data_IF_567173766649
#
_entry.id   IF_567173766649
#
_cell.length_a   1.000
_cell.length_b   1.000
_cell.length_c   1.000
_cell.angle_alpha   90.00
_cell.angle_beta   90.00
_cell.angle_gamma   90.00
#
_symmetry.space_group_name_H-M   'P 1'
#
loop_
_entity.id
_entity.type
_entity.pdbx_description
1 polymer ?
#
# COMPACT_ATOMS: atom_id res chain seq x y z
N UNK A 1 -5.53 -26.01 -24.41
CA UNK A 1 -6.08 -24.48 -23.82
C UNK A 1 -4.98 -24.63 -22.26
N UNK A 2 -4.33 -25.33 -21.86
CA UNK A 2 -3.05 -25.70 -20.96
C UNK A 2 -1.77 -24.58 -21.29
N UNK A 3 -1.44 -24.76 -22.94
CA UNK A 3 -0.23 -23.90 -22.75
C UNK A 3 0.04 -22.67 -22.79
N UNK A 4 -1.40 -21.34 -22.91
CA UNK A 4 -1.37 -20.07 -22.21
C UNK A 4 -1.39 -20.07 -20.86
N UNK A 5 -2.36 -21.15 -20.21
CA UNK A 5 -2.46 -20.92 -18.64
C UNK A 5 -1.05 -20.72 -18.35
N UNK A 6 0.04 -22.08 -18.38
CA UNK A 6 1.33 -22.10 -17.86
C UNK A 6 2.20 -21.26 -18.40
N UNK A 7 2.03 -20.30 -19.51
CA UNK A 7 3.03 -19.08 -19.81
C UNK A 7 2.28 -17.68 -19.31
N UNK A 8 1.16 -18.01 -18.77
CA UNK A 8 1.33 -16.68 -18.05
C UNK A 8 1.14 -16.91 -15.97
N UNK A 9 1.05 -18.24 -15.97
CA UNK A 9 0.96 -18.47 -15.06
C UNK A 9 2.59 -18.23 -13.98
N UNK A 10 3.54 -18.33 -14.47
CA UNK A 10 4.24 -17.38 -13.66
C UNK A 10 4.61 -15.86 -14.00
N UNK A 11 3.89 -15.39 -14.96
CA UNK A 11 4.05 -13.96 -15.02
C UNK A 11 3.41 -13.67 -13.53
N UNK A 12 1.66 -14.49 -13.17
CA UNK A 12 0.36 -13.93 -12.06
C UNK A 12 1.24 -13.97 -10.66
N UNK A 13 2.20 -15.33 -10.54
CA UNK A 13 3.20 -15.16 -9.49
C UNK A 13 4.27 -14.68 -9.55
N UNK A 14 4.32 -14.62 -10.27
CA UNK A 14 6.03 -13.31 -10.32
C UNK A 14 5.36 -11.73 -9.80
N UNK A 15 4.31 -11.34 -10.30
CA UNK A 15 3.07 -10.40 -10.07
C UNK A 15 3.05 -10.27 -8.67
N UNK A 16 1.91 -11.42 -8.05
CA UNK A 16 2.01 -12.26 -6.70
C UNK A 16 3.01 -12.03 -5.81
N UNK A 17 4.19 -12.63 -5.99
CA UNK A 17 5.42 -12.20 -5.23
C UNK A 17 5.88 -10.94 -4.96
N UNK A 18 6.12 -10.08 -6.23
CA UNK A 18 6.23 -8.83 -6.13
C UNK A 18 5.55 -7.77 -5.31
N UNK A 19 4.31 -8.80 -5.25
CA UNK A 19 3.40 -7.75 -4.31
C UNK A 19 3.57 -7.88 -2.92
N UNK A 20 3.58 -9.57 -2.84
CA UNK A 20 3.46 -9.86 -1.33
C UNK A 20 5.52 -9.29 -0.57
N UNK A 21 6.41 -8.55 -1.81
CA UNK A 21 7.16 -7.88 -1.28
C UNK A 21 7.42 -6.67 -0.95
N UNK A 22 5.89 -6.26 -0.78
CA UNK A 22 5.50 -4.66 -0.52
C UNK A 22 5.76 -5.09 0.69
N UNK A 23 4.65 -5.71 1.71
CA UNK A 23 4.25 -5.87 2.76
C UNK A 23 5.46 -6.28 3.59
N UNK A 24 6.17 -7.08 3.24
CA UNK A 24 7.67 -7.71 3.93
C UNK A 24 8.58 -6.72 3.93
N UNK A 25 8.73 -5.98 2.88
CA UNK A 25 10.04 -4.70 2.81
C UNK A 25 9.51 -3.76 4.08
N UNK A 26 8.28 -3.55 3.68
CA UNK A 26 7.89 -2.38 5.16
C UNK A 26 7.43 -3.36 6.53
N UNK A 27 7.08 -4.71 6.72
CA UNK A 27 7.85 -5.00 8.38
C UNK A 27 9.33 -5.03 8.38
N UNK A 28 10.64 -5.53 7.47
CA UNK A 28 11.84 -5.41 7.79
C UNK A 28 12.19 -3.99 7.61
N UNK A 29 11.51 -2.72 7.25
CA UNK A 29 12.24 -1.69 7.49
C UNK A 29 11.40 -0.88 8.91
N UNK A 30 10.49 -1.55 9.47
CA UNK A 30 9.65 -1.54 10.91
C UNK A 30 10.78 -2.39 11.91
N UNK A 31 10.87 -3.21 11.53
CA UNK A 31 11.96 -3.88 12.43
C UNK A 31 13.29 -3.92 12.65
N UNK A 32 13.85 -3.17 11.22
CA UNK A 32 15.40 -3.20 11.35
C UNK A 32 15.54 -1.51 12.08
N UNK A 33 13.88 -0.66 12.01
CA UNK A 33 14.08 0.53 12.57
C UNK A 33 13.87 0.32 14.46
N UNK A 34 13.30 -0.66 14.67
CA UNK A 34 13.40 -1.05 15.97
C UNK A 34 14.04 -1.64 16.44
N UNK A 35 14.98 -2.47 15.86
CA UNK A 35 16.37 -2.84 16.37
C UNK A 35 17.64 -1.63 16.88
N UNK A 36 17.41 -0.94 15.61
CA UNK A 36 18.03 1.09 15.76
C UNK A 36 17.84 1.46 17.10
N UNK A 37 16.44 1.26 17.59
CA UNK A 37 16.36 2.48 18.64
C UNK A 37 16.89 1.57 19.93
N UNK A 38 16.47 0.26 19.86
CA UNK A 38 17.24 -0.62 20.81
C UNK A 38 18.78 -0.43 21.45
N UNK A 39 19.46 -0.08 20.35
CA UNK A 39 20.83 0.53 20.69
C UNK A 39 20.89 2.47 21.05
N UNK A 40 20.00 2.68 20.78
CA UNK A 40 20.45 4.14 20.86
C UNK A 40 19.79 4.48 22.22
N UNK A 41 18.89 4.03 22.77
CA UNK A 41 18.21 3.65 24.16
C UNK A 41 18.08 5.62 24.94
N UNK A 42 17.78 6.35 24.34
CA UNK A 42 17.09 7.29 24.82
C UNK A 42 15.24 7.42 24.65
N UNK A 43 15.08 8.02 26.03
CA UNK A 43 12.98 7.97 26.41
C UNK A 43 13.01 9.39 24.63
N UNK A 44 13.48 10.34 24.59
CA UNK A 44 13.29 10.89 23.24
C UNK A 44 13.40 9.75 21.95
N UNK A 45 14.34 9.60 22.10
CA UNK A 45 14.61 8.56 20.78
C UNK A 45 13.87 7.48 20.48
N UNK A 46 13.36 6.85 21.78
CA UNK A 46 11.73 5.71 21.72
C UNK A 46 10.56 6.46 21.58
N UNK A 47 10.29 7.67 21.89
CA UNK A 47 9.29 8.52 21.23
C UNK A 47 8.88 8.43 19.55
N UNK A 48 10.26 9.13 19.34
CA UNK A 48 10.59 9.84 18.12
C UNK A 48 10.33 8.80 16.83
N UNK A 49 11.16 7.56 17.65
CA UNK A 49 10.70 6.32 16.41
C UNK A 49 9.24 4.97 16.58
N UNK A 50 8.91 5.33 17.59
CA UNK A 50 7.42 4.88 17.92
C UNK A 50 6.56 5.75 16.99
N UNK A 51 6.46 7.03 16.54
CA UNK A 51 5.66 8.01 16.22
C UNK A 51 6.06 7.38 14.56
N UNK A 52 7.18 7.56 14.39
CA UNK A 52 7.78 7.49 13.27
C UNK A 52 6.97 6.02 12.86
N UNK A 53 7.13 5.30 13.61
CA UNK A 53 7.03 3.54 12.81
C UNK A 53 5.13 3.46 12.82
N UNK A 54 4.35 4.09 13.86
CA UNK A 54 3.10 4.19 14.11
C UNK A 54 2.64 4.95 12.80
N UNK A 55 3.14 6.20 11.92
CA UNK A 55 2.80 6.75 11.10
C UNK A 55 3.54 6.58 9.71
N UNK A 56 4.08 5.52 9.52
CA UNK A 56 4.83 5.08 8.25
C UNK A 56 4.22 4.60 7.41
N UNK A 57 3.23 3.38 7.76
CA UNK A 57 2.21 2.57 7.14
C UNK A 57 1.07 3.49 6.54
N UNK A 58 0.42 4.46 7.36
CA UNK A 58 -0.85 4.77 6.70
C UNK A 58 -0.21 6.24 6.12
N UNK A 59 1.07 7.00 6.27
CA UNK A 59 1.63 8.04 5.47
C UNK A 59 2.06 7.19 3.89
N UNK A 60 2.38 6.13 3.69
CA UNK A 60 2.51 5.85 2.64
C UNK A 60 1.43 5.16 2.03
N UNK A 61 0.07 4.73 2.22
CA UNK A 61 -0.51 4.10 1.75
C UNK A 61 -1.47 5.52 1.23
N UNK A 62 -1.65 6.55 2.27
CA UNK A 62 -2.22 8.04 1.67
C UNK A 62 -1.53 8.54 0.51
N UNK A 63 -0.17 8.34 0.99
CA UNK A 63 0.57 9.36 -0.36
C UNK A 63 0.39 7.85 -2.14
N UNK A 64 -0.21 6.97 -1.51
CA UNK A 64 0.13 6.10 -3.08
C UNK A 64 -1.48 6.53 -3.39
N UNK A 65 -2.63 6.09 -2.26
CA UNK A 65 -3.75 6.57 -2.98
C UNK A 65 -4.21 7.99 -4.01
N UNK A 66 -3.23 9.24 -2.84
CA UNK A 66 -3.34 10.68 -3.26
C UNK A 66 -2.55 10.35 -5.20
N UNK A 67 -1.49 9.88 -5.23
CA UNK A 67 -1.04 9.44 -6.60
C UNK A 67 -1.73 8.84 -7.84
N UNK A 68 -2.70 7.86 -7.35
CA UNK A 68 -3.01 6.95 -8.00
C UNK A 68 -4.58 7.69 -8.32
N UNK A 69 -4.80 8.35 -7.30
CA UNK A 69 -6.43 9.43 -7.51
C UNK A 69 -6.12 10.71 -8.98
N UNK A 70 -5.06 11.41 -8.72
CA UNK A 70 -4.63 11.96 -9.55
C UNK A 70 -4.14 11.49 -10.98
N UNK A 71 -3.56 10.32 -10.71
CA UNK A 71 -2.93 9.59 -12.48
C UNK A 71 -4.73 9.33 -12.92
N UNK A 72 -5.55 8.88 -12.18
CA UNK A 72 -6.78 8.33 -12.58
C UNK A 72 -8.04 9.45 -13.35
N UNK A 73 -7.76 10.59 -12.69
CA UNK A 73 -8.44 11.56 -13.68
C UNK A 73 -8.45 11.54 -14.96
N UNK A 74 -6.77 11.12 -15.55
CA UNK A 74 -6.72 10.80 -17.27
C UNK A 74 -7.14 9.61 -17.86
N UNK A 75 -7.91 8.83 -17.16
CA UNK A 75 -8.50 7.27 -17.66
C UNK A 75 -9.49 7.31 -18.45
N UNK A 76 -9.14 6.96 -19.75
CA UNK A 76 -10.34 6.88 -21.03
C UNK A 76 -11.80 6.36 -20.64
N UNK A 77 -11.82 5.48 -19.88
CA UNK A 77 -13.30 4.79 -19.56
C UNK A 77 -13.78 5.78 -17.75
N UNK A 78 -14.97 6.10 -18.59
CA UNK A 78 -15.58 7.21 -17.67
C UNK A 78 -16.34 6.28 -16.23
N UNK A 79 -16.69 5.36 -16.21
CA UNK A 79 -16.89 4.62 -15.56
C UNK A 79 -15.91 3.85 -14.17
N UNK A 80 -14.76 3.47 -14.93
CA UNK A 80 -13.85 2.84 -14.36
C UNK A 80 -13.39 4.00 -13.55
N UNK A 81 -13.09 5.08 -14.00
CA UNK A 81 -12.76 6.86 -13.13
C UNK A 81 -13.09 7.23 -12.20
N UNK A 82 -14.69 6.84 -11.89
CA UNK A 82 -15.55 7.44 -11.09
C UNK A 82 -15.78 6.53 -10.01
N UNK A 83 -15.73 5.01 -10.50
CA UNK A 83 -15.35 4.12 -9.34
C UNK A 83 -14.60 3.96 -8.45
N UNK A 84 -12.87 4.27 -9.10
CA UNK A 84 -11.80 4.17 -8.76
C UNK A 84 -11.68 4.90 -7.90
N UNK A 85 -11.99 6.93 -8.38
CA UNK A 85 -12.10 8.06 -7.63
C UNK A 85 -12.32 7.60 -6.19
N UNK A 86 -13.96 7.14 -5.92
CA UNK A 86 -14.44 6.85 -4.69
C UNK A 86 -14.10 6.24 -3.85
N UNK A 87 -12.81 5.24 -4.94
CA UNK A 87 -12.71 4.09 -3.30
C UNK A 87 -11.52 4.68 -3.00
N UNK A 88 -10.41 5.36 -3.97
CA UNK A 88 -9.61 5.92 -3.43
C UNK A 88 -9.66 6.80 -2.65
N UNK A 89 -10.83 7.88 -2.61
CA UNK A 89 -11.16 8.74 -1.48
C UNK A 89 -11.22 8.10 -0.54
N UNK A 90 -12.20 6.85 -0.31
CA UNK A 90 -12.92 6.36 1.14
C UNK A 90 -11.55 5.51 1.75
N UNK A 91 -10.47 4.94 0.58
CA UNK A 91 -8.95 4.21 1.52
C UNK A 91 -8.34 5.66 2.14
N UNK A 92 -8.03 6.82 1.54
CA UNK A 92 -7.46 7.80 2.28
C UNK A 92 -8.10 7.86 2.95
N UNK A 93 -9.48 8.64 3.71
CA UNK A 93 -10.07 8.36 4.65
C UNK A 93 -10.02 8.01 5.86
N UNK A 94 -9.97 6.22 5.37
CA UNK A 94 -9.87 5.03 6.22
C UNK A 94 -8.38 5.30 7.37
N UNK A 95 -7.26 5.52 6.21
CA UNK A 95 -6.28 5.33 6.48
C UNK A 95 -5.71 6.70 7.07
N UNK A 96 -6.59 8.00 7.10
CA UNK A 96 -6.77 8.99 7.96
C UNK A 96 -6.86 8.84 9.41
N UNK A 97 -8.32 7.58 9.22
CA UNK A 97 -9.06 7.58 10.55
C UNK A 97 -8.06 6.90 11.32
N UNK A 98 -7.61 5.41 10.90
CA UNK A 98 -6.25 5.01 11.52
C UNK A 98 -5.22 5.20 11.72
N UNK A 99 -4.78 6.27 11.25
CA UNK A 99 -3.50 7.23 11.58
C UNK A 99 -4.22 7.81 13.28
N UNK A 100 -5.57 8.78 12.99
CA UNK A 100 -5.84 9.17 13.90
C UNK A 100 -5.76 8.51 15.33
N UNK A 101 -6.59 7.20 15.12
CA UNK A 101 -7.19 6.05 16.62
C UNK A 101 -5.49 6.24 16.99
N UNK A 102 -4.55 5.53 16.38
CA UNK A 102 -3.00 5.09 16.45
C UNK A 102 -2.55 6.42 17.01
N UNK A 103 -2.62 7.53 16.97
CA UNK A 103 -2.05 8.56 17.54
C UNK A 103 -2.71 8.43 18.70
N UNK A 104 -4.01 8.76 18.89
CA UNK A 104 -4.24 8.96 20.53
C UNK A 104 -4.01 8.09 21.22
N UNK A 105 -3.85 6.34 20.76
CA UNK A 105 -3.33 5.14 21.60
C UNK A 105 -2.03 5.34 21.87
N UNK A 106 -1.15 5.76 21.09
CA UNK A 106 0.00 5.99 21.01
C UNK A 106 0.60 7.54 22.79
N UNK A 107 -0.13 8.06 22.66
CA UNK A 107 0.03 8.89 23.43
C UNK A 107 -0.79 9.08 24.77
N UNK A 108 -1.69 8.12 24.72
CA UNK A 108 -2.64 7.55 25.88
C UNK A 108 -2.14 6.29 26.40
N UNK A 109 -1.74 5.34 25.81
CA UNK A 109 -0.86 4.23 26.76
C UNK A 109 0.54 4.14 26.60
N UNK A 110 1.56 4.95 26.02
CA UNK A 110 3.03 4.84 25.74
C UNK A 110 3.10 3.61 25.22
N UNK A 111 2.39 2.57 24.67
CA UNK A 111 3.21 1.26 24.46
C UNK A 111 3.44 1.12 23.39
N UNK A 112 5.10 0.32 23.80
CA UNK A 112 5.79 0.13 22.98
C UNK A 112 5.90 -0.47 21.32
N UNK A 113 4.09 -1.66 22.37
CA UNK A 113 4.06 -2.79 21.45
C UNK A 113 3.44 -2.63 20.06
N UNK A 114 4.11 -3.09 19.22
CA UNK A 114 3.93 -2.67 17.70
C UNK A 114 2.17 -3.29 17.41
N UNK A 115 1.78 -4.72 18.21
CA UNK A 115 0.65 -5.09 18.38
C UNK A 115 -0.53 -4.40 18.85
N UNK A 116 -0.69 -3.60 19.06
CA UNK A 116 -1.66 -2.54 19.57
C UNK A 116 -2.76 -1.54 18.75
N UNK A 117 -1.57 -1.23 17.37
CA UNK A 117 -1.44 -0.26 16.30
C UNK A 117 -2.08 -0.94 15.54
N UNK A 118 -3.44 -0.47 14.99
CA UNK A 118 -4.81 -0.55 13.51
C UNK A 118 -3.57 -0.50 11.84
N UNK A 119 -2.54 0.70 12.11
CA UNK A 119 -1.85 0.66 11.26
C UNK A 119 -0.91 -0.26 10.76
N UNK A 120 -0.50 -0.93 11.45
CA UNK A 120 0.44 -2.38 11.81
C UNK A 120 -0.43 -4.00 11.91
N UNK A 121 -1.52 -3.57 11.91
CA UNK A 121 -2.41 -4.88 11.86
C UNK A 121 -2.38 -5.03 10.04
N UNK A 122 -2.10 -6.37 10.21
CA UNK A 122 -2.12 -7.28 9.22
C UNK A 122 -3.45 -7.64 7.94
N UNK A 123 -5.00 -7.18 8.81
CA UNK A 123 -6.13 -6.65 7.98
C UNK A 123 -6.09 -5.19 7.45
N UNK A 124 -4.96 -4.55 8.03
CA UNK A 124 -4.93 -3.10 7.27
C UNK A 124 -3.99 -3.16 6.21
N UNK A 125 -2.76 -3.68 6.50
CA UNK A 125 -1.26 -3.66 5.73
C UNK A 125 -2.19 -4.69 4.36
N UNK A 126 -2.56 -6.12 4.18
CA UNK A 126 -3.21 -6.82 3.44
C UNK A 126 -4.20 -6.02 2.59
N UNK A 127 -5.27 -5.62 3.71
CA UNK A 127 -6.56 -4.86 2.56
C UNK A 127 -6.16 -3.62 1.61
N UNK A 128 -5.30 -2.87 1.91
CA UNK A 128 -4.58 -1.64 1.56
C UNK A 128 -3.69 -2.33 0.11
N UNK A 129 -3.18 -2.73 0.30
CA UNK A 129 -2.26 -3.86 -0.81
C UNK A 129 -2.94 -4.12 -1.53
N UNK A 130 -4.00 -5.54 -1.13
CA UNK A 130 -5.13 -5.99 -1.74
C UNK A 130 -5.92 -4.81 -2.98
N UNK A 131 -6.69 -4.11 -2.31
CA UNK A 131 -7.41 -3.00 -2.95
C UNK A 131 -6.92 -2.29 -3.97
N UNK A 132 -5.32 -1.73 -3.57
CA UNK A 132 -4.50 -1.03 -4.78
C UNK A 132 -4.67 -1.92 -6.09
N UNK A 133 -3.65 -3.44 -5.49
CA UNK A 133 -3.55 -4.04 -6.91
C UNK A 133 -4.92 -4.92 -7.73
N UNK A 134 -6.16 -4.83 -6.90
CA UNK A 134 -7.69 -4.67 -7.94
C UNK A 134 -7.84 -3.63 -8.40
N UNK A 135 -8.00 -2.39 -8.14
CA UNK A 135 -8.16 -1.12 -8.73
C UNK A 135 -6.88 -1.02 -9.97
N UNK A 136 -5.75 -1.32 -9.86
CA UNK A 136 -4.65 -1.87 -11.26
C UNK A 136 -5.11 -2.68 -11.66
N UNK A 137 -5.42 -3.83 -11.74
CA UNK A 137 -5.83 -4.59 -12.52
C UNK A 137 -6.80 -4.13 -13.38
N UNK A 138 -7.82 -3.94 -12.56
CA UNK A 138 -9.37 -3.06 -13.53
C UNK A 138 -8.63 -1.74 -14.54
N UNK A 139 -8.16 -1.13 -14.13
CA UNK A 139 -7.31 0.33 -14.86
C UNK A 139 -6.86 -0.54 -16.08
N UNK A 140 -5.61 -1.62 -15.60
CA UNK A 140 -5.13 -1.84 -16.63
C UNK A 140 -6.19 -2.66 -17.90
N UNK A 141 -6.74 -3.67 -17.66
CA UNK A 141 -7.85 -4.28 -18.56
C UNK A 141 -8.67 -3.27 -19.46
N UNK A 142 -8.74 -1.94 -18.95
CA UNK A 142 -9.84 -0.83 -19.44
C UNK A 142 -9.16 -0.14 -20.06
N UNK A 143 -7.77 0.43 -20.04
CA UNK A 143 -7.20 1.22 -20.71
C UNK A 143 -6.59 0.50 -22.47
N UNK A 144 -6.69 1.60 -23.10
CA UNK A 144 -6.37 0.92 -24.63
C UNK A 144 -4.89 0.27 -24.34
N UNK A 145 -4.97 -1.24 -25.62
CA UNK A 145 -3.83 -1.36 -25.90
C UNK A 145 -2.95 -0.65 -26.39
N UNK A 146 -1.79 -0.69 -25.52
CA UNK A 146 -1.06 -0.37 -26.18
C UNK A 146 -0.28 -1.11 -27.81
N UNK A 147 0.21 -0.04 -28.78
CA UNK A 147 0.29 -0.93 -30.06
C UNK A 147 1.35 -1.55 -29.77
N UNK A 148 1.82 -2.72 -30.32
CA UNK A 148 2.44 -3.76 -30.10
C UNK A 148 4.16 -3.10 -30.58
N UNK A 149 4.69 -3.40 -30.07
CA UNK A 149 6.32 -2.41 -30.49
C UNK A 149 6.40 -2.75 -32.22
N UNK A 150 6.16 -4.10 -32.58
CA UNK A 150 6.34 -4.74 -33.94
C UNK A 150 5.51 -3.90 -34.89
N UNK A 151 4.45 -3.20 -34.70
CA UNK A 151 3.53 -2.23 -35.64
C UNK A 151 3.75 -0.64 -35.49
N UNK A 152 4.24 -0.37 -34.37
CA UNK A 152 5.20 0.94 -34.85
C UNK A 152 5.75 1.23 -35.89
N UNK A 153 6.84 0.24 -36.69
CA UNK A 153 7.60 0.45 -37.55
C UNK A 153 6.97 -0.05 -38.75
N UNK A 154 5.48 -0.31 -39.32
CA UNK A 154 5.19 -0.79 -40.63
C UNK A 154 4.77 0.27 -41.29
#
# INVERSE_FOLDING_TARGET
>A
MEDRFIKYSKLYALIFLLFLCVPVLLGLIIAAFYGISKLVSSTVADITFGLGVVSLAPAIFMSVYFIFFKRTQKHPAKAVKIVSQIIFIAAFLISLVVLVFDMIAFFTRFNTNITGYYSLSLTYLAGNVAMLFLIAIVQAFTTKKEVDWMDRHR
#
